data_IF_741575095655
#
_entry.id   IF_741575095655
#
_cell.length_a   1.000
_cell.length_b   1.000
_cell.length_c   1.000
_cell.angle_alpha   90.00
_cell.angle_beta   90.00
_cell.angle_gamma   90.00
#
_symmetry.space_group_name_H-M   'P 1'
#
loop_
_entity.id
_entity.type
_entity.pdbx_description
1 polymer ?
#
# COMPACT_ATOMS: atom_id res chain seq x y z
N UNK A 1 4.88 -8.57 20.69
CA UNK A 1 5.52 -7.44 20.32
C UNK A 1 4.11 -6.78 21.17
N UNK A 2 4.07 -5.82 22.16
CA UNK A 2 3.10 -4.85 22.22
C UNK A 2 3.65 -3.59 22.27
N UNK A 3 3.10 -2.91 20.71
CA UNK A 3 3.64 -1.81 20.28
C UNK A 3 2.56 -0.64 21.37
N UNK A 4 3.10 0.31 22.11
CA UNK A 4 2.51 1.27 22.82
C UNK A 4 1.90 2.28 21.58
N UNK A 5 0.86 3.18 20.82
CA UNK A 5 0.93 3.59 20.18
C UNK A 5 0.84 5.41 20.72
N UNK A 6 0.60 5.08 22.01
CA UNK A 6 0.53 6.58 22.46
C UNK A 6 1.96 7.04 23.27
N UNK A 7 3.14 6.89 22.84
CA UNK A 7 4.35 7.46 22.83
C UNK A 7 4.63 8.89 22.53
N UNK A 8 4.13 9.89 23.72
CA UNK A 8 3.70 11.19 23.53
C UNK A 8 4.72 11.89 23.11
N UNK A 9 5.71 11.54 23.34
CA UNK A 9 7.17 12.09 23.04
C UNK A 9 7.31 12.76 21.52
N UNK A 10 7.06 11.89 20.42
CA UNK A 10 7.03 11.58 18.99
C UNK A 10 5.68 12.49 18.76
N UNK A 11 5.21 13.92 18.32
CA UNK A 11 4.46 14.83 17.19
C UNK A 11 3.58 13.47 16.40
N UNK A 12 1.84 13.97 16.02
CA UNK A 12 1.77 13.17 15.04
C UNK A 12 1.87 14.52 14.00
N UNK A 13 1.76 14.06 12.40
CA UNK A 13 2.08 15.24 11.84
C UNK A 13 1.17 14.46 10.54
N UNK A 14 0.05 16.13 10.26
CA UNK A 14 -1.02 15.54 9.70
C UNK A 14 -0.49 16.02 8.19
N UNK A 15 -0.95 14.99 7.52
CA UNK A 15 -0.75 14.48 5.73
C UNK A 15 -1.96 14.36 5.28
N UNK A 16 -1.48 14.67 4.10
CA UNK A 16 -2.57 14.42 2.76
C UNK A 16 -2.21 13.25 1.97
N UNK A 17 -2.51 12.16 2.16
CA UNK A 17 -2.18 10.77 1.98
C UNK A 17 -3.11 10.64 0.07
N UNK A 18 -3.76 11.25 -0.59
CA UNK A 18 -3.84 11.41 -1.87
C UNK A 18 -5.40 11.96 -2.21
N UNK A 19 -5.84 12.09 -3.26
CA UNK A 19 -7.26 12.33 -3.70
C UNK A 19 -8.36 11.33 -3.15
N UNK A 20 -9.48 10.88 -2.57
CA UNK A 20 -10.41 10.28 -2.25
C UNK A 20 -11.90 10.68 -3.08
N UNK A 21 -12.30 9.81 -3.44
CA UNK A 21 -14.03 9.98 -3.68
C UNK A 21 -14.69 11.06 -3.21
N UNK A 22 -14.76 11.12 -1.80
CA UNK A 22 -15.35 12.39 -1.09
C UNK A 22 -14.21 13.53 -0.89
N UNK A 23 -13.22 14.06 -1.44
CA UNK A 23 -12.16 14.82 -1.23
C UNK A 23 -10.82 14.32 -0.60
N UNK A 24 -9.97 15.12 -0.11
CA UNK A 24 -8.89 14.63 0.00
C UNK A 24 -8.77 13.69 1.72
N UNK A 25 -7.81 12.97 1.34
CA UNK A 25 -7.77 11.51 2.33
C UNK A 25 -6.52 12.29 3.54
N UNK A 26 -7.34 12.67 4.22
CA UNK A 26 -6.55 12.70 6.04
C UNK A 26 -6.25 12.24 6.28
N UNK A 27 -4.90 11.96 6.98
CA UNK A 27 -4.27 11.34 8.29
C UNK A 27 -3.17 11.99 8.97
N UNK A 28 -3.11 11.57 10.25
CA UNK A 28 -2.37 11.73 10.87
C UNK A 28 -1.45 10.33 11.03
N UNK A 29 0.44 11.24 10.94
CA UNK A 29 1.44 9.95 10.65
C UNK A 29 2.24 10.20 11.85
N UNK A 30 3.03 9.26 12.73
CA UNK A 30 4.31 9.20 13.05
C UNK A 30 5.07 8.03 12.64
N UNK A 31 6.50 8.56 12.16
CA UNK A 31 7.60 7.22 12.09
C UNK A 31 8.65 7.02 13.01
N UNK A 32 8.95 6.25 13.70
CA UNK A 32 9.60 5.91 14.87
C UNK A 32 10.30 4.64 14.28
N UNK A 33 11.82 5.10 14.76
CA UNK A 33 12.66 3.75 14.65
C UNK A 33 12.98 2.66 16.08
N UNK A 34 12.73 1.84 15.97
CA UNK A 34 12.69 0.46 17.04
C UNK A 34 13.34 -0.13 16.18
N UNK A 35 13.55 -1.09 18.01
CA UNK A 35 14.36 -2.41 17.50
C UNK A 35 13.68 -3.87 17.58
N UNK A 36 13.77 -4.46 16.75
CA UNK A 36 13.21 -5.66 16.85
C UNK A 36 13.15 -6.53 17.88
N UNK A 37 12.75 -7.35 18.55
CA UNK A 37 12.81 -8.26 19.91
C UNK A 37 12.32 -9.42 19.24
N UNK A 38 13.31 -10.03 19.04
CA UNK A 38 13.69 -11.75 18.80
C UNK A 38 13.70 -12.50 19.80
N UNK A 39 12.66 -13.37 20.34
CA UNK A 39 13.05 -14.53 21.85
C UNK A 39 14.10 -13.61 23.06
N UNK A 40 13.88 -12.23 23.25
CA UNK A 40 14.12 -11.06 24.23
C UNK A 40 15.55 -10.96 23.80
N UNK A 41 16.05 -11.26 22.47
CA UNK A 41 17.50 -10.70 22.00
C UNK A 41 17.41 -9.40 21.12
N UNK A 42 17.85 -8.03 21.31
CA UNK A 42 17.48 -7.46 19.94
C UNK A 42 17.93 -7.62 18.80
N UNK A 43 16.81 -7.43 17.97
CA UNK A 43 17.22 -7.82 16.48
C UNK A 43 17.54 -6.53 15.64
N UNK A 44 17.67 -6.22 14.22
CA UNK A 44 17.07 -5.57 14.15
C UNK A 44 16.88 -4.23 14.26
N UNK A 45 17.04 -2.86 13.88
CA UNK A 45 16.51 -1.33 14.05
C UNK A 45 16.06 -1.27 12.68
N UNK A 46 14.52 -1.31 12.99
CA UNK A 46 13.27 -1.05 11.63
C UNK A 46 12.54 0.35 11.78
N UNK A 47 11.91 0.53 10.54
CA UNK A 47 11.26 2.19 11.47
C UNK A 47 9.73 1.37 11.06
N UNK A 48 9.26 1.76 11.86
CA UNK A 48 7.47 1.87 11.98
C UNK A 48 6.95 2.79 12.04
N UNK A 49 5.83 3.08 10.73
CA UNK A 49 5.36 4.39 10.15
C UNK A 49 3.62 3.76 10.89
N UNK A 50 3.02 4.32 11.46
CA UNK A 50 1.95 4.71 11.67
C UNK A 50 0.81 5.63 11.63
N UNK A 51 0.14 5.25 10.84
CA UNK A 51 -0.66 6.47 10.42
C UNK A 51 -1.87 6.05 10.83
N UNK A 52 -3.08 7.06 11.43
CA UNK A 52 -4.37 7.20 11.83
C UNK A 52 -5.25 8.21 11.03
N UNK A 53 -6.13 7.59 10.51
CA UNK A 53 -7.20 8.16 9.74
C UNK A 53 -8.06 8.94 10.76
N UNK A 54 -8.95 9.69 9.98
CA UNK A 54 -9.83 10.45 10.65
C UNK A 54 -11.26 9.53 11.21
N UNK A 55 -11.70 8.66 10.97
CA UNK A 55 -12.12 7.26 11.69
C UNK A 55 -11.94 6.77 12.71
N UNK A 56 -10.40 7.17 13.32
CA UNK A 56 -9.58 6.98 14.88
C UNK A 56 -8.81 5.41 14.04
N UNK A 57 -9.19 4.81 12.52
CA UNK A 57 -8.53 3.68 12.29
C UNK A 57 -6.64 4.11 12.61
N UNK A 58 -6.04 2.90 13.09
CA UNK A 58 -4.60 2.90 13.21
C UNK A 58 -4.16 1.71 11.91
N UNK A 59 -3.28 2.23 10.89
CA UNK A 59 -2.61 1.24 10.36
C UNK A 59 -1.02 1.65 10.29
N UNK A 60 -0.32 0.23 10.91
CA UNK A 60 1.27 0.13 10.85
C UNK A 60 1.85 -0.54 9.74
N UNK A 61 2.92 -0.01 9.64
CA UNK A 61 3.90 -0.57 8.35
C UNK A 61 5.29 -0.70 9.13
N UNK A 62 5.76 -1.74 8.73
CA UNK A 62 7.50 -1.78 8.91
C UNK A 62 8.08 -1.72 8.01
N UNK A 63 9.51 -1.15 7.43
CA UNK A 63 10.30 -1.05 6.24
C UNK A 63 11.87 -0.90 7.62
N UNK A 64 12.61 -1.57 6.48
CA UNK A 64 13.98 -1.41 6.89
C UNK A 64 14.82 -0.56 6.21
N UNK A 65 14.57 0.66 5.76
CA UNK A 65 15.61 1.39 4.95
C UNK A 65 16.56 1.87 5.61
N UNK A 66 17.66 2.73 5.42
CA UNK A 66 18.38 3.39 5.84
C UNK A 66 18.07 4.58 6.95
N UNK A 67 19.20 4.88 8.10
CA UNK A 67 18.55 5.22 8.71
C UNK A 67 18.30 7.27 8.47
N UNK A 68 18.62 7.42 7.58
CA UNK A 68 18.76 8.69 7.07
C UNK A 68 17.28 8.91 6.04
N UNK A 69 17.05 7.89 5.55
CA UNK A 69 15.66 8.07 4.89
C UNK A 69 14.45 8.81 5.25
N UNK A 70 14.10 9.69 4.37
CA UNK A 70 13.24 10.91 4.79
C UNK A 70 12.11 10.19 5.46
N UNK A 71 11.31 10.63 5.34
CA UNK A 71 9.78 9.81 6.45
C UNK A 71 8.71 9.77 5.14
N UNK A 72 8.92 10.90 4.26
CA UNK A 72 7.58 10.54 3.28
C UNK A 72 8.11 9.42 2.23
N UNK A 73 9.54 9.19 2.08
CA UNK A 73 9.34 7.68 1.15
C UNK A 73 9.09 6.56 2.16
N UNK A 74 9.12 6.49 3.18
CA UNK A 74 8.72 5.99 4.07
C UNK A 74 7.00 5.61 3.88
N UNK A 75 6.23 6.86 3.97
CA UNK A 75 5.17 7.15 3.75
C UNK A 75 4.76 5.86 2.15
N UNK A 76 5.01 7.15 1.47
CA UNK A 76 4.80 6.28 -0.21
C UNK A 76 5.12 4.54 -0.41
N UNK A 77 6.09 4.15 0.23
CA UNK A 77 6.27 2.66 0.50
C UNK A 77 5.16 1.96 0.93
N UNK A 78 5.11 2.55 2.26
CA UNK A 78 3.56 2.04 2.72
C UNK A 78 1.86 1.94 2.46
N UNK A 79 2.05 3.19 1.28
CA UNK A 79 1.13 3.76 0.70
C UNK A 79 0.98 2.49 -0.36
N UNK A 80 1.94 2.16 -1.36
CA UNK A 80 2.13 1.39 -2.30
C UNK A 80 1.27 -0.06 -2.50
N UNK A 81 1.11 -0.40 -1.32
CA UNK A 81 0.70 -1.89 -0.55
C UNK A 81 -0.72 -2.02 -1.60
N UNK A 82 -1.64 -1.33 -0.90
CA UNK A 82 -3.18 -0.70 -1.82
C UNK A 82 -3.69 -1.07 -2.83
N UNK A 83 -2.41 -0.28 -3.88
CA UNK A 83 -2.44 -0.02 -5.67
C UNK A 83 -2.57 -1.83 -5.70
N UNK A 84 -1.52 -2.41 -5.24
CA UNK A 84 -0.98 -3.78 -5.76
C UNK A 84 -2.67 -4.42 -5.37
N UNK A 85 -2.76 -5.02 -4.04
CA UNK A 85 -4.19 -5.27 -3.78
C UNK A 85 -5.41 -4.76 -4.74
N UNK A 86 -5.36 -3.48 -4.82
CA UNK A 86 -6.66 -3.27 -5.73
C UNK A 86 -6.40 -4.03 -6.98
N UNK A 87 -4.93 -3.96 -7.49
CA UNK A 87 -4.69 -4.92 -8.98
C UNK A 87 -5.55 -5.88 -8.72
N UNK A 88 -4.94 -6.73 -7.77
CA UNK A 88 -5.55 -7.99 -7.83
C UNK A 88 -6.68 -8.20 -7.84
N UNK A 89 -7.51 -7.43 -6.92
CA UNK A 89 -8.90 -7.35 -7.27
C UNK A 89 -9.56 -7.53 -8.21
N UNK A 90 -9.54 -6.27 -9.01
CA UNK A 90 -9.85 -5.81 -10.37
C UNK A 90 -9.54 -6.88 -11.17
N UNK A 91 -8.73 -7.50 -11.08
CA UNK A 91 -8.19 -8.61 -12.20
C UNK A 91 -8.96 -9.76 -12.13
N UNK A 92 -9.65 -10.08 -10.76
CA UNK A 92 -10.42 -11.36 -10.50
C UNK A 92 -11.76 -11.01 -10.72
N UNK A 93 -12.28 -10.03 -10.47
CA UNK A 93 -13.35 -9.42 -10.31
C UNK A 93 -14.22 -8.96 -11.90
N UNK A 94 -13.16 -8.21 -12.68
CA UNK A 94 -13.10 -8.38 -13.96
C UNK A 94 -12.48 -8.85 -15.18
N UNK A 95 -11.86 -9.77 -14.90
CA UNK A 95 -10.65 -9.91 -16.39
C UNK A 95 -10.79 -11.86 -15.73
N UNK A 96 -11.15 -12.03 -14.86
CA UNK A 96 -11.11 -13.66 -14.50
C UNK A 96 -10.30 -14.18 -14.50
N UNK A 97 -9.09 -13.57 -13.42
CA UNK A 97 -7.74 -14.32 -13.22
C UNK A 97 -8.10 -15.79 -12.17
N UNK A 98 -8.90 -15.68 -11.29
CA UNK A 98 -9.16 -16.71 -10.71
C UNK A 98 -10.13 -17.87 -11.45
N UNK A 99 -10.45 -17.32 -12.90
CA UNK A 99 -11.22 -18.49 -13.75
C UNK A 99 -10.69 -19.54 -14.00
N UNK A 100 -9.20 -19.39 -14.25
CA UNK A 100 -8.46 -20.55 -14.86
C UNK A 100 -8.45 -21.89 -14.69
N UNK A 101 -9.57 -22.88 -15.41
CA UNK A 101 -9.16 -24.15 -15.12
C UNK A 101 -8.21 -24.98 -15.60
N UNK A 102 -7.24 -24.47 -15.94
CA UNK A 102 -6.24 -24.54 -16.93
C UNK A 102 -4.93 -25.57 -15.76
N UNK A 103 -4.51 -27.32 -16.53
CA UNK A 103 -4.23 -27.69 -15.21
C UNK A 103 -3.03 -27.92 -15.65
N UNK A 104 -2.27 -27.41 -16.32
CA UNK A 104 -0.78 -27.22 -17.41
C UNK A 104 -0.37 -26.08 -16.93
N UNK A 105 0.84 -25.91 -16.85
CA UNK A 105 1.84 -24.99 -16.44
C UNK A 105 1.60 -23.72 -17.54
N UNK A 106 2.05 -24.16 -18.10
CA UNK A 106 2.02 -23.20 -19.49
C UNK A 106 0.90 -22.60 -19.58
N UNK A 107 -0.47 -23.45 -19.61
CA UNK A 107 -1.80 -22.63 -20.08
C UNK A 107 -2.17 -21.66 -18.80
N UNK A 108 -1.13 -22.12 -17.71
CA UNK A 108 -1.89 -21.59 -16.62
C UNK A 108 -0.68 -19.90 -16.84
N UNK A 109 0.08 -19.77 -16.90
CA UNK A 109 1.02 -18.92 -16.81
C UNK A 109 0.39 -17.56 -18.64
N UNK A 110 0.12 -18.95 -19.44
CA UNK A 110 -0.75 -17.68 -20.81
C UNK A 110 -1.83 -16.94 -19.78
N UNK A 111 -2.41 -17.65 -19.17
CA UNK A 111 -3.78 -16.94 -18.90
C UNK A 111 -3.47 -15.62 -18.23
N UNK A 112 -2.73 -15.95 -16.86
CA UNK A 112 -2.07 -15.29 -16.10
C UNK A 112 -1.82 -13.81 -16.80
N UNK A 113 -0.57 -13.81 -17.71
CA UNK A 113 -0.09 -13.48 -18.60
C UNK A 113 -1.17 -12.18 -19.16
N UNK A 114 -2.64 -12.89 -19.86
CA UNK A 114 -3.65 -12.43 -20.56
C UNK A 114 -4.40 -11.12 -19.90
N UNK A 115 -4.69 -11.92 -18.51
CA UNK A 115 -5.03 -10.95 -17.87
C UNK A 115 -4.50 -9.82 -17.15
N UNK A 116 -3.21 -9.78 -17.03
CA UNK A 116 -2.16 -8.41 -16.45
C UNK A 116 -2.33 -7.81 -17.72
N UNK A 117 -2.01 -8.37 -19.49
CA UNK A 117 -2.12 -7.48 -20.47
C UNK A 117 -3.36 -7.19 -20.63
N UNK A 118 -4.34 -7.40 -20.13
CA UNK A 118 -6.22 -6.79 -20.76
C UNK A 118 -5.88 -5.64 -19.15
N UNK A 119 -5.74 -5.45 -18.24
CA UNK A 119 -5.93 -5.02 -16.89
C UNK A 119 -4.25 -3.36 -17.53
N UNK A 120 -3.26 -3.95 -17.58
CA UNK A 120 -2.95 -2.74 -18.56
C UNK A 120 -3.27 -1.92 -19.37
N UNK A 121 -4.05 -2.41 -20.52
CA UNK A 121 -4.43 -2.01 -21.50
C UNK A 121 -6.05 -0.97 -20.71
N UNK A 122 -6.85 -1.43 -19.92
CA UNK A 122 -7.72 -0.92 -18.98
C UNK A 122 -7.58 0.28 -18.37
N UNK A 123 -5.69 0.18 -17.91
CA UNK A 123 -5.83 0.94 -17.14
C UNK A 123 -5.54 2.16 -17.99
N UNK A 124 -4.46 2.27 -19.03
CA UNK A 124 -3.82 3.12 -19.73
C UNK A 124 -5.04 3.84 -20.64
N UNK A 125 -6.22 2.98 -20.92
CA UNK A 125 -7.55 3.68 -21.33
C UNK A 125 -8.39 4.67 -19.65
N UNK A 126 -8.07 4.31 -18.95
CA UNK A 126 -9.07 5.09 -18.05
C UNK A 126 -7.60 6.68 -17.66
N UNK A 127 -6.24 5.93 -17.71
CA UNK A 127 -5.52 7.37 -17.84
C UNK A 127 -5.96 8.58 -19.01
N UNK A 128 -6.20 7.89 -20.01
CA UNK A 128 -6.36 8.53 -21.24
C UNK A 128 -8.04 9.75 -21.18
N UNK A 129 -9.06 8.71 -20.68
CA UNK A 129 -10.08 9.58 -20.60
C UNK A 129 -9.91 10.16 -19.46
N UNK A 130 -9.48 10.40 -18.33
CA UNK A 130 -9.52 11.16 -16.79
C UNK A 130 -8.38 12.69 -17.76
N UNK A 131 -7.68 12.23 -18.48
CA UNK A 131 -7.18 13.42 -19.07
C UNK A 131 -7.84 14.61 -19.91
N UNK A 132 -9.11 13.74 -20.31
CA UNK A 132 -10.07 14.45 -21.62
C UNK A 132 -11.37 15.46 -20.60
N UNK A 133 -11.29 16.60 -20.26
CA UNK A 133 -12.35 17.62 -20.09
C UNK A 133 -13.38 16.50 -20.24
N UNK A 134 -14.64 16.15 -19.83
CA UNK A 134 -16.11 16.23 -19.79
C UNK A 134 -16.26 17.59 -20.03
N UNK A 135 -16.93 18.06 -21.39
CA UNK A 135 -17.62 19.32 -21.56
C UNK A 135 -18.03 19.42 -21.01
#
# INVERSE_FOLDING_TARGET
MKIRPHDESIPWNKVILGEGAKGPIIAHEKCIRIVRCDNNCPGDAVWLYIRKLEDGTCKYSFSNPPCDTPVFVIREAALMRWPIEQCFLECKNELGLDHCEARSWNSWHRHTLLVFVAHLFLTMLRLEYKKKPLF
#
